data_IF_593709181876
#
_entry.id   IF_593709181876
#
_cell.length_a   1.000
_cell.length_b   1.000
_cell.length_c   1.000
_cell.angle_alpha   90.00
_cell.angle_beta   90.00
_cell.angle_gamma   90.00
#
_symmetry.space_group_name_H-M   'P 1'
#
loop_
_entity.id
_entity.type
_entity.pdbx_description
1 polymer ?
#
# COMPACT_ATOMS: atom_id res chain seq x y z
N UNK A 1 8.78 -13.75 29.29
CA UNK A 1 8.84 -13.77 27.32
C UNK A 1 7.82 -13.05 27.14
N UNK A 2 8.54 -11.41 26.55
CA UNK A 2 6.87 -10.64 26.01
C UNK A 2 7.16 -10.80 24.88
N UNK A 3 5.97 -12.01 24.00
CA UNK A 3 6.04 -11.88 22.99
C UNK A 3 5.40 -10.51 22.06
N UNK A 4 6.67 -10.30 21.58
CA UNK A 4 6.80 -8.80 20.62
C UNK A 4 5.18 -9.11 19.32
N UNK A 5 4.02 -8.55 20.22
CA UNK A 5 3.40 -8.40 19.47
C UNK A 5 3.38 -7.45 18.15
N UNK A 6 3.14 -8.06 17.36
CA UNK A 6 3.73 -7.01 15.73
C UNK A 6 1.83 -6.18 16.00
N UNK A 7 2.15 -4.99 15.67
CA UNK A 7 1.66 -3.54 15.49
C UNK A 7 1.97 -2.99 14.02
N UNK A 8 0.56 -2.86 13.82
CA UNK A 8 0.55 -2.64 12.51
C UNK A 8 0.16 -0.89 12.74
N UNK A 9 0.69 0.57 11.72
CA UNK A 9 0.28 1.57 12.10
C UNK A 9 -0.35 1.73 10.13
N UNK A 10 -1.08 2.10 10.00
CA UNK A 10 -1.99 2.51 8.90
C UNK A 10 -2.40 3.90 8.69
N UNK A 11 -1.24 4.50 7.43
CA UNK A 11 -1.26 6.06 7.15
C UNK A 11 -2.08 5.81 6.13
N UNK A 12 -3.28 6.68 6.04
CA UNK A 12 -4.35 7.02 4.84
C UNK A 12 -3.84 8.16 4.24
N UNK A 13 -3.61 8.67 2.93
CA UNK A 13 -2.82 9.77 2.48
C UNK A 13 -3.60 10.12 1.36
N UNK A 14 -3.99 11.48 1.45
CA UNK A 14 -4.63 12.31 0.20
C UNK A 14 -4.14 12.25 -1.46
N UNK A 15 -4.60 11.99 -2.20
CA UNK A 15 -4.17 12.11 -3.60
C UNK A 15 -3.52 13.70 -3.10
N UNK A 16 -4.09 14.51 -2.95
CA UNK A 16 -3.14 15.72 -2.72
C UNK A 16 -2.49 16.32 -2.25
N UNK A 17 -1.93 15.53 -1.22
CA UNK A 17 -0.48 15.05 0.03
C UNK A 17 0.62 14.41 -1.13
N UNK A 18 -0.18 13.32 -2.13
CA UNK A 18 1.07 12.16 -2.34
C UNK A 18 1.45 12.96 -3.66
N UNK A 19 0.79 13.97 -4.38
CA UNK A 19 1.05 14.57 -5.59
C UNK A 19 2.27 15.40 -4.99
N UNK A 20 2.69 15.77 -3.59
CA UNK A 20 3.58 16.69 -4.08
C UNK A 20 5.07 15.66 -4.16
N UNK A 21 4.82 14.68 -3.69
CA UNK A 21 6.26 13.52 -3.92
C UNK A 21 6.07 12.93 -5.11
N UNK A 22 4.46 12.72 -6.48
CA UNK A 22 4.71 12.38 -7.50
C UNK A 22 3.92 13.25 -8.23
N UNK A 23 4.24 14.07 -9.07
CA UNK A 23 3.31 15.67 -9.63
C UNK A 23 2.34 14.88 -11.04
N UNK A 24 2.45 13.50 -11.45
CA UNK A 24 1.73 12.31 -12.10
C UNK A 24 0.87 11.97 -11.43
N UNK A 25 0.17 11.62 -10.02
CA UNK A 25 -0.34 10.85 -9.33
C UNK A 25 -1.75 11.67 -9.70
N UNK A 26 -2.73 10.56 -9.51
CA UNK A 26 -4.54 10.78 -10.21
C UNK A 26 -4.52 11.43 -9.37
N UNK A 27 -5.52 11.95 -9.51
CA UNK A 27 -6.67 13.07 -8.20
C UNK A 27 -7.20 12.53 -7.60
N UNK A 28 -8.55 11.26 -8.14
CA UNK A 28 -9.12 10.38 -7.10
C UNK A 28 -8.15 9.54 -6.20
N UNK A 29 -6.74 9.01 -6.44
CA UNK A 29 -6.74 7.95 -5.84
C UNK A 29 -5.78 8.36 -5.01
N UNK A 30 -5.85 7.84 -3.72
CA UNK A 30 -5.36 8.05 -2.39
C UNK A 30 -4.44 6.72 -2.06
N UNK A 31 -3.63 6.90 -1.07
CA UNK A 31 -2.48 5.79 -0.78
C UNK A 31 -2.85 5.34 0.73
N UNK A 32 -3.04 4.38 1.01
CA UNK A 32 -2.66 3.49 2.41
C UNK A 32 -1.41 3.23 2.72
N UNK A 33 -0.27 4.01 3.38
CA UNK A 33 0.80 3.01 3.46
C UNK A 33 0.74 2.69 5.53
N UNK A 34 1.27 0.97 5.22
CA UNK A 34 1.03 0.29 6.44
C UNK A 34 2.54 -0.28 6.91
N UNK A 35 2.57 0.36 8.09
CA UNK A 35 3.98 -0.07 8.59
C UNK A 35 3.88 -0.36 9.38
N UNK A 36 4.30 -1.89 9.70
CA UNK A 36 4.69 -2.84 10.96
C UNK A 36 5.80 -2.68 11.54
N UNK A 37 5.67 -2.80 13.08
CA UNK A 37 6.88 -2.49 14.11
C UNK A 37 8.02 -3.45 14.22
N UNK A 38 7.50 -4.43 13.19
CA UNK A 38 8.65 -5.43 12.52
C UNK A 38 9.57 -5.03 11.27
N UNK A 39 9.45 -3.90 10.94
CA UNK A 39 9.94 -3.33 9.87
C UNK A 39 8.88 -3.14 8.42
N UNK A 40 8.14 -4.07 7.88
CA UNK A 40 8.01 -3.98 6.89
C UNK A 40 6.81 -2.86 6.74
N UNK A 41 6.86 -2.29 5.17
CA UNK A 41 5.80 -1.31 4.58
C UNK A 41 5.15 -1.88 3.57
N UNK A 42 4.09 -1.57 3.16
CA UNK A 42 3.25 -1.84 2.28
C UNK A 42 3.00 -0.50 2.05
N UNK A 43 2.68 -0.62 0.71
CA UNK A 43 1.75 0.64 0.06
C UNK A 43 1.01 0.19 -0.90
N UNK A 44 -0.49 0.35 -0.43
CA UNK A 44 -1.70 0.08 -1.12
C UNK A 44 -2.83 1.19 -1.77
N UNK A 45 -2.91 1.08 -3.02
CA UNK A 45 -3.47 2.83 -3.84
C UNK A 45 -5.36 2.15 -3.72
N UNK A 46 -6.05 2.85 -3.19
CA UNK A 46 -6.92 3.05 -3.40
C UNK A 46 -7.82 3.95 -3.96
N UNK A 47 -9.23 4.43 -4.53
CA UNK A 47 -10.11 5.88 -4.59
C UNK A 47 -10.51 6.06 -3.37
N UNK A 48 -10.73 7.47 -4.14
CA UNK A 48 -10.80 8.29 -2.29
C UNK A 48 -12.13 8.08 -2.25
N UNK A 49 -13.44 7.79 -2.79
CA UNK A 49 -14.85 7.24 -2.86
C UNK A 49 -14.93 6.02 -1.81
N UNK A 50 -13.91 4.93 -1.80
CA UNK A 50 -14.13 3.79 -1.31
C UNK A 50 -13.26 4.00 0.09
N UNK A 51 -13.25 5.05 0.62
CA UNK A 51 -12.25 5.66 1.29
C UNK A 51 -12.67 5.21 3.17
N UNK A 52 -14.13 4.92 2.93
CA UNK A 52 -14.79 4.52 4.29
C UNK A 52 -15.08 3.18 4.33
N UNK A 53 -14.42 2.32 3.49
CA UNK A 53 -14.69 0.68 3.13
C UNK A 53 -13.45 0.33 2.93
N UNK A 54 -12.10 1.45 3.45
CA UNK A 54 -11.15 0.62 2.95
C UNK A 54 -10.23 0.40 4.53
N UNK A 55 -10.47 0.93 5.29
CA UNK A 55 -10.36 0.44 6.94
C UNK A 55 -10.44 -1.41 7.40
N UNK A 56 -11.78 -1.46 6.91
CA UNK A 56 -12.08 -2.93 7.05
C UNK A 56 -11.45 -3.82 5.74
N UNK A 57 -11.19 -3.23 4.65
CA UNK A 57 -10.78 -4.52 3.53
C UNK A 57 -9.10 -4.37 3.86
N UNK A 58 -8.54 -3.13 4.31
CA UNK A 58 -7.09 -3.18 4.79
C UNK A 58 -6.67 -4.12 6.01
N UNK A 59 -7.51 -4.52 6.75
CA UNK A 59 -7.28 -5.11 8.07
C UNK A 59 -7.51 -6.70 7.15
N UNK A 60 -8.64 -6.77 6.78
CA UNK A 60 -8.59 -8.45 6.11
C UNK A 60 -7.60 -8.78 4.83
N UNK A 61 -7.45 -7.87 3.92
CA UNK A 61 -6.69 -8.24 3.17
C UNK A 61 -4.97 -8.11 3.80
N UNK A 62 -4.40 -7.47 4.84
CA UNK A 62 -3.39 -7.68 5.04
C UNK A 62 -3.65 -9.05 6.57
N UNK A 63 -4.39 -9.49 6.79
CA UNK A 63 -4.56 -10.26 8.09
C UNK A 63 -4.16 -9.83 9.49
N UNK A 64 -4.63 -8.42 9.56
CA UNK A 64 -4.50 -7.79 10.51
C UNK A 64 -5.23 -7.94 11.65
N UNK A 65 -4.88 -7.88 13.22
CA UNK A 65 -5.95 -7.70 14.32
C UNK A 65 -6.18 -6.48 14.40
N UNK A 66 -7.39 -6.22 14.95
CA UNK A 66 -7.92 -4.82 15.15
C UNK A 66 -6.95 -4.21 15.85
N UNK A 67 -6.92 -4.91 17.29
CA UNK A 67 -6.62 -4.92 19.06
C UNK A 67 -4.90 -4.68 18.54
N UNK A 68 -4.54 -4.81 17.43
CA UNK A 68 -2.68 -4.54 17.18
C UNK A 68 -2.78 -3.32 15.87
N UNK A 69 -4.00 -2.88 15.67
CA UNK A 69 -4.13 -2.03 14.46
C UNK A 69 -4.42 -0.53 14.66
N UNK A 70 -3.52 0.85 14.40
CA UNK A 70 -3.82 1.98 14.53
C UNK A 70 -3.85 2.78 12.81
N UNK A 71 -4.87 3.71 12.63
CA UNK A 71 -4.89 4.68 11.43
C UNK A 71 -4.69 6.12 12.24
N UNK A 72 -4.02 6.42 10.94
CA UNK A 72 -3.76 8.10 11.08
C UNK A 72 -4.62 8.51 9.61
N UNK A 73 -5.89 9.61 9.24
CA UNK A 73 -6.27 10.02 10.48
C UNK A 73 -7.21 8.99 10.81
N UNK A 74 -7.91 9.48 12.11
CA UNK A 74 -8.78 8.95 13.05
C UNK A 74 -9.73 7.91 12.24
N UNK A 75 -10.33 6.99 12.43
CA UNK A 75 -11.24 6.22 12.03
C UNK A 75 -11.95 5.75 12.90
N UNK A 76 -13.37 5.61 13.34
CA UNK A 76 -14.16 4.85 13.57
C UNK A 76 -13.93 3.25 14.57
N UNK A 77 -14.10 3.10 15.63
CA UNK A 77 -13.44 1.48 15.54
C UNK A 77 -12.07 1.38 15.99
N UNK A 78 -11.14 2.02 15.59
CA UNK A 78 -10.03 1.55 15.25
C UNK A 78 -9.11 2.50 16.71
N UNK A 79 -7.74 2.07 17.21
CA UNK A 79 -7.05 3.15 17.32
C UNK A 79 -6.55 4.05 16.52
N UNK A 80 -6.42 5.28 17.34
CA UNK A 80 -5.20 6.20 16.47
C UNK A 80 -4.17 7.14 17.29
N UNK A 81 -2.78 6.75 16.62
CA UNK A 81 -2.19 7.47 17.24
C UNK A 81 -1.63 8.54 16.66
N UNK A 82 -0.96 9.75 17.61
CA UNK A 82 0.08 10.94 17.20
C UNK A 82 0.39 10.81 15.81
N UNK A 83 0.46 10.93 15.08
CA UNK A 83 1.42 10.99 14.04
C UNK A 83 2.18 12.77 13.69
N UNK A 84 3.43 12.37 13.94
CA UNK A 84 4.88 13.67 13.97
C UNK A 84 5.12 13.57 12.53
N UNK A 85 4.55 15.01 12.38
CA UNK A 85 5.32 15.62 11.31
C UNK A 85 6.63 15.44 10.89
N UNK A 86 7.72 14.94 11.95
CA UNK A 86 8.77 14.13 11.42
C UNK A 86 8.71 13.29 10.55
N UNK A 87 7.64 12.04 11.29
CA UNK A 87 7.38 10.68 11.03
C UNK A 87 6.61 10.86 9.36
N UNK A 88 5.33 12.19 9.63
CA UNK A 88 4.91 11.91 7.67
C UNK A 88 6.14 12.39 6.85
N UNK A 89 7.48 12.98 7.04
CA UNK A 89 7.90 13.42 6.16
C UNK A 89 9.21 12.53 5.86
N UNK A 90 9.09 11.60 6.57
CA UNK A 90 9.57 10.73 6.43
C UNK A 90 9.05 9.29 5.75
N UNK A 91 7.65 9.25 5.70
CA UNK A 91 7.14 8.24 5.45
C UNK A 91 6.81 9.03 3.25
N UNK A 92 6.37 10.64 3.77
CA UNK A 92 6.79 10.61 2.23
C UNK A 92 7.86 10.58 1.36
N UNK A 93 8.92 10.61 2.36
CA UNK A 93 10.16 10.46 1.63
C UNK A 93 10.38 8.79 0.82
N UNK A 94 9.78 7.81 1.88
CA UNK A 94 9.68 6.68 1.24
C UNK A 94 8.56 6.57 0.09
N UNK A 95 7.55 7.35 0.52
CA UNK A 95 6.94 6.98 -1.21
C UNK A 95 7.46 7.97 -2.07
N UNK A 96 8.11 8.75 -2.26
CA UNK A 96 8.56 9.37 -3.20
C UNK A 96 9.65 8.69 -4.04
N UNK A 97 10.87 7.60 -2.57
CA UNK A 97 11.56 6.55 -3.23
C UNK A 97 11.34 5.50 -4.21
N UNK A 98 9.94 5.30 -4.21
CA UNK A 98 9.60 4.11 -4.81
C UNK A 98 8.77 4.59 -5.99
N UNK A 99 9.25 4.66 -7.14
CA UNK A 99 8.43 5.05 -8.22
C UNK A 99 7.39 4.12 -8.96
N UNK A 100 7.39 2.49 -8.52
CA UNK A 100 6.74 1.69 -8.68
C UNK A 100 4.89 2.41 -8.13
N UNK A 101 5.30 2.57 -7.03
CA UNK A 101 3.32 3.07 -6.18
C UNK A 101 3.13 3.71 -7.42
N UNK A 102 3.59 4.55 -8.23
CA UNK A 102 3.13 5.82 -8.86
C UNK A 102 2.39 4.96 -10.59
N UNK A 103 3.26 4.03 -11.35
CA UNK A 103 2.86 3.19 -12.06
C UNK A 103 1.70 2.07 -11.70
N UNK A 104 1.19 1.46 -10.23
CA UNK A 104 0.46 0.88 -9.73
C UNK A 104 -0.53 2.02 -9.77
N UNK A 105 -0.80 3.42 -8.74
CA UNK A 105 -1.81 4.35 -9.15
C UNK A 105 -2.68 4.15 -10.55
N UNK A 106 -1.52 4.93 -11.15
CA UNK A 106 -1.99 5.02 -12.59
C UNK A 106 -3.27 3.91 -13.35
N UNK A 107 -2.56 2.19 -13.50
CA UNK A 107 -2.78 1.67 -13.40
C UNK A 107 -4.29 1.33 -12.97
N UNK A 108 -4.28 1.44 -11.64
CA UNK A 108 -5.42 1.04 -10.63
C UNK A 108 -6.51 1.97 -11.25
N UNK A 109 -6.29 3.31 -11.53
CA UNK A 109 -7.17 4.25 -11.79
C UNK A 109 -7.92 4.04 -13.81
N UNK A 110 -6.97 3.66 -14.41
CA UNK A 110 -7.53 3.37 -15.65
C UNK A 110 -8.21 2.07 -15.35
N UNK A 111 -8.04 0.96 -14.81
CA UNK A 111 -8.69 -0.21 -14.76
C UNK A 111 -9.75 0.11 -13.88
N UNK A 112 -9.93 1.11 -12.65
CA UNK A 112 -10.89 1.11 -12.10
C UNK A 112 -11.97 2.04 -12.80
N UNK A 113 -11.73 3.07 -13.81
CA UNK A 113 -12.19 3.53 -14.84
C UNK A 113 -13.13 2.97 -15.83
N UNK A 114 -12.18 1.86 -16.50
CA UNK A 114 -12.61 1.33 -17.17
C UNK A 114 -13.94 0.13 -16.21
N UNK A 115 -13.72 -0.06 -15.35
CA UNK A 115 -15.08 -1.14 -14.69
C UNK A 115 -15.95 -0.41 -14.83
N UNK A 116 -15.94 0.73 -14.32
CA UNK A 116 -17.37 1.65 -14.15
C UNK A 116 -17.97 1.96 -15.38
N UNK A 117 -16.88 1.98 -16.67
CA UNK A 117 -17.56 2.27 -17.63
C UNK A 117 -18.17 1.11 -18.76
N UNK A 118 -17.70 0.08 -17.91
CA UNK A 118 -18.58 -1.47 -18.73
C UNK A 118 -19.33 -1.17 -17.60
N UNK A 119 -19.87 -1.09 -16.35
CA UNK A 119 -21.15 -1.12 -15.89
C UNK A 119 -20.43 -2.71 -14.56
N UNK A 120 -19.15 -2.70 -14.61
CA UNK A 120 -18.69 -4.03 -13.61
C UNK A 120 -18.16 -3.15 -12.44
N UNK A 121 -18.08 -4.42 -11.12
CA UNK A 121 -17.80 -3.67 -10.05
C UNK A 121 -16.34 -3.63 -9.93
N UNK A 122 -15.52 -2.85 -9.88
CA UNK A 122 -14.23 -2.50 -9.61
C UNK A 122 -13.42 -3.27 -8.65
N UNK A 123 -14.66 -3.26 -7.54
CA UNK A 123 -13.78 -4.44 -6.54
C UNK A 123 -14.01 -5.72 -6.73
N UNK A 124 -14.50 -6.55 -7.34
CA UNK A 124 -15.20 -7.41 -8.13
C UNK A 124 -13.80 -7.50 -9.46
N UNK A 125 -13.85 -6.83 -9.78
CA UNK A 125 -12.13 -7.11 -10.68
C UNK A 125 -11.58 -6.87 -10.40
N UNK A 126 -11.03 -5.87 -9.58
CA UNK A 126 -9.66 -5.64 -8.86
C UNK A 126 -9.13 -6.64 -8.20
N UNK A 127 -10.17 -7.86 -7.96
CA UNK A 127 -9.75 -9.02 -6.80
C UNK A 127 -10.00 -8.77 -5.57
N UNK A 128 -10.49 -7.55 -5.47
CA UNK A 128 -10.29 -7.23 -3.56
C UNK A 128 -11.14 -8.31 -3.20
N UNK A 129 -12.20 -9.41 -3.21
CA UNK A 129 -13.05 -9.76 -2.54
C UNK A 129 -12.69 -11.86 -2.55
N UNK A 130 -11.63 -11.70 -3.38
CA UNK A 130 -11.11 -13.04 -3.56
C UNK A 130 -10.28 -13.89 -2.57
N UNK A 131 -10.28 -14.71 -1.61
CA UNK A 131 -9.28 -15.00 -0.59
C UNK A 131 -7.96 -15.01 -1.60
N UNK A 132 -7.05 -14.94 -0.92
CA UNK A 132 -5.63 -14.62 -0.80
C UNK A 132 -5.17 -16.13 -1.87
N UNK A 133 -4.76 -16.56 -3.07
CA UNK A 133 -4.61 -17.07 -3.55
C UNK A 133 -2.69 -17.18 -3.68
N UNK A 134 -2.63 -18.53 -3.80
CA UNK A 134 -1.34 -18.41 -3.26
C UNK A 134 0.14 -17.57 -4.58
N UNK A 135 1.28 -16.35 -4.05
CA UNK A 135 2.07 -15.74 -4.76
C UNK A 135 2.36 -15.93 -6.13
N UNK A 136 1.77 -15.79 -6.88
CA UNK A 136 2.65 -16.03 -8.26
C UNK A 136 4.47 -15.83 -8.70
N UNK A 137 5.06 -16.47 -9.31
CA UNK A 137 6.32 -16.38 -8.74
C UNK A 137 6.91 -14.22 -9.57
N UNK A 138 7.24 -13.87 -9.09
CA UNK A 138 7.36 -12.60 -8.77
C UNK A 138 8.99 -12.54 -9.52
N UNK A 139 8.97 -11.94 -11.14
CA UNK A 139 10.38 -11.98 -11.76
C UNK A 139 11.88 -10.91 -10.52
N UNK A 140 12.10 -11.56 -10.70
CA UNK A 140 13.80 -10.72 -9.32
C UNK A 140 14.31 -9.43 -10.62
N UNK A 141 14.39 -8.28 -10.13
CA UNK A 141 15.43 -6.90 -10.72
C UNK A 141 15.49 -6.47 -9.52
N UNK A 142 17.50 -6.48 -8.83
CA UNK A 142 18.27 -5.93 -8.04
C UNK A 142 17.43 -4.40 -8.57
N UNK A 143 17.03 -4.16 -7.33
CA UNK A 143 17.44 -2.11 -7.24
C UNK A 143 18.15 -1.54 -6.17
N UNK A 144 19.30 -0.75 -6.74
CA UNK A 144 21.00 -0.96 -5.96
C UNK A 144 20.27 0.76 -5.01
N UNK A 145 19.86 0.26 -3.62
CA UNK A 145 19.72 1.60 -2.86
C UNK A 145 20.70 1.35 -2.24
N UNK A 146 21.25 3.35 -1.88
CA UNK A 146 22.31 3.74 -2.02
C UNK A 146 22.54 3.60 -0.46
N UNK A 147 24.10 3.34 0.12
CA UNK A 147 24.22 3.11 1.66
C UNK A 147 24.51 4.19 2.52
N UNK A 148 25.04 5.67 2.00
CA UNK A 148 25.08 6.28 2.87
C UNK A 148 23.87 7.16 3.50
N UNK A 149 22.50 6.85 2.97
CA UNK A 149 20.82 7.39 3.48
C UNK A 149 21.03 6.48 5.07
N UNK A 150 21.26 5.05 4.94
CA UNK A 150 20.80 3.79 5.76
C UNK A 150 21.22 4.03 6.95
N UNK A 151 22.91 5.10 7.53
CA UNK A 151 23.42 5.53 8.60
C UNK A 151 22.33 6.08 9.83
N UNK A 152 21.59 6.84 9.09
CA UNK A 152 20.87 8.04 9.76
C UNK A 152 19.75 7.86 9.73
N UNK A 153 18.88 7.03 9.70
CA UNK A 153 17.44 6.57 10.21
C UNK A 153 17.28 5.66 11.39
N UNK A 154 16.36 5.69 12.48
CA UNK A 154 16.20 4.82 13.38
C UNK A 154 15.92 3.48 13.18
N UNK A 155 16.47 2.86 14.22
CA UNK A 155 16.44 1.71 14.31
C UNK A 155 15.14 0.92 13.52
N UNK A 156 14.11 1.29 13.85
CA UNK A 156 12.80 0.55 13.26
C UNK A 156 12.95 0.74 11.80
N UNK A 157 13.05 1.71 11.11
CA UNK A 157 13.05 2.37 9.75
C UNK A 157 14.57 1.61 9.20
N UNK A 158 15.51 1.54 9.90
CA UNK A 158 16.73 0.74 9.32
C UNK A 158 16.66 -0.61 9.25
N UNK A 159 15.81 -1.55 9.90
CA UNK A 159 15.40 -2.89 9.76
C UNK A 159 14.51 -3.34 9.01
N UNK A 160 13.48 -1.83 8.67
CA UNK A 160 12.49 -1.70 7.54
C UNK A 160 13.06 -2.22 5.99
N UNK A 161 14.38 -0.67 5.88
CA UNK A 161 14.97 -1.01 4.70
C UNK A 161 15.97 -2.08 4.89
N UNK A 162 16.69 -2.12 5.41
CA UNK A 162 17.52 -3.28 5.14
C UNK A 162 17.22 -4.60 5.26
N UNK A 163 16.10 -5.04 6.05
CA UNK A 163 15.23 -6.05 5.51
C UNK A 163 14.30 -6.57 4.00
N UNK A 164 13.36 -5.08 3.97
CA UNK A 164 12.82 -4.26 2.87
C UNK A 164 13.77 -4.41 1.86
N UNK A 165 14.38 -5.61 1.09
CA UNK A 165 15.25 -5.50 0.00
C UNK A 165 14.30 -5.57 -1.02
N UNK A 166 12.64 -5.92 -0.98
CA UNK A 166 11.79 -5.71 -1.45
C UNK A 166 10.34 -5.42 -1.02
N UNK A 167 9.96 -4.41 -1.21
CA UNK A 167 8.33 -4.14 -0.91
C UNK A 167 7.69 -5.07 -1.28
N UNK A 168 6.66 -5.76 -1.11
CA UNK A 168 5.96 -6.83 -1.52
C UNK A 168 4.28 -6.27 -1.90
N UNK A 169 4.70 -6.03 -3.29
CA UNK A 169 3.45 -5.69 -4.06
C UNK A 169 2.92 -6.11 -4.39
N UNK A 170 1.38 -6.51 -3.70
CA UNK A 170 0.60 -7.62 -4.06
C UNK A 170 -0.39 -6.59 -5.23
N UNK A 171 1.00 -6.85 -7.20
CA UNK A 171 -0.32 -6.10 -8.08
C UNK A 171 -0.46 -7.55 -8.66
N UNK A 172 -1.36 -8.01 -8.92
CA UNK A 172 -2.27 -9.34 -9.59
C UNK A 172 -2.88 -8.60 -11.28
N UNK A 173 -1.47 -9.00 -11.75
CA UNK A 173 -2.08 -8.69 -13.63
C UNK A 173 -3.52 -9.77 -13.59
N UNK A 174 -4.48 -9.24 -13.51
CA UNK A 174 -5.77 -10.27 -14.33
C UNK A 174 -5.50 -10.47 -15.91
N UNK A 175 -4.84 -11.50 -16.02
CA UNK A 175 -4.81 -11.63 -17.93
C UNK A 175 -5.73 -11.15 -18.49
N UNK A 176 -5.46 -10.60 -19.81
CA UNK A 176 -6.57 -10.29 -20.73
C UNK A 176 -7.66 -11.00 -21.27
N UNK A 177 -8.38 -10.70 -21.71
CA UNK A 177 -9.76 -12.00 -21.82
C UNK A 177 -9.70 -12.60 -23.54
N UNK A 178 -8.66 -12.03 -24.17
CA UNK A 178 -7.87 -12.27 -25.28
C UNK A 178 -7.46 -13.66 -25.10
N UNK A 179 -7.11 -14.15 -23.98
CA UNK A 179 -6.51 -16.01 -23.38
C UNK A 179 -7.10 -16.62 -23.66
N UNK A 180 -8.54 -16.54 -23.43
CA UNK A 180 -9.59 -17.38 -22.74
C UNK A 180 -10.54 -18.15 -23.97
N UNK A 181 -10.08 -17.46 -25.06
CA UNK A 181 -10.51 -17.98 -26.34
C UNK A 181 -10.10 -19.06 -27.01
N UNK A 182 -8.67 -19.53 -26.79
CA UNK A 182 -7.88 -20.52 -27.17
C UNK A 182 -7.32 -21.87 -26.49
N UNK A 183 -8.44 -22.12 -26.04
CA UNK A 183 -8.11 -23.89 -25.34
C UNK A 183 -9.04 -24.76 -25.95
#
# INVERSE_FOLDING_TARGET
>A
MISDVETTMIVLIDADDVKFAFSGWPDHICLAACLSSFGTCSMIVFRRDERHLMPDRLIKMLKLRRENTCFVPKVDGYQTKQFLYSDERRLMALVASDSVVLEEAIDYAVNYNYALEEGLDPATMLGFDLPASDPAPTTQRDTMVNEEAHAMLPEFLRRSVERSRRPIFSSRRVPSLGELIRA
#
